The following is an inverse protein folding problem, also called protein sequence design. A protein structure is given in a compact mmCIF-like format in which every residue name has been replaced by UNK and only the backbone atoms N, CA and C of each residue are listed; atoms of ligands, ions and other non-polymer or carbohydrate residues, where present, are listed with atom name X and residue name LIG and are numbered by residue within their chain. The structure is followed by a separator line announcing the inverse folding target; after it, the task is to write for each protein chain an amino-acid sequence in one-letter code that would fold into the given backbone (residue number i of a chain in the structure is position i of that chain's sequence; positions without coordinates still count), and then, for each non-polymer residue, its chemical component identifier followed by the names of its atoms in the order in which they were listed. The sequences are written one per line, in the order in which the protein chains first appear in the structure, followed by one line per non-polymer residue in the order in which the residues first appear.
data_IF_270955369873
#
_entry.id   IF_270955369873
#
_cell.length_a   1.000
_cell.length_b   1.000
_cell.length_c   1.000
_cell.angle_alpha   90.00
_cell.angle_beta   90.00
_cell.angle_gamma   90.00
#
_symmetry.space_group_name_H-M   'P 1'
#
loop_
_entity.id
_entity.type
_entity.pdbx_description
1 polymer ?
#
# COMPACT_ATOMS: atom_id res chain seq x y z
N UNK A 1 -0.15 -9.26 10.12
CA UNK A 1 -0.36 -9.55 8.93
C UNK A 1 0.71 -10.35 7.28
N UNK A 2 0.81 -11.28 6.70
CA UNK A 2 1.76 -11.27 6.06
C UNK A 2 1.69 -10.77 4.98
N UNK A 3 2.19 -9.13 5.11
CA UNK A 3 1.83 -8.46 3.71
C UNK A 3 2.42 -8.55 2.55
N UNK A 4 3.47 -9.64 2.61
CA UNK A 4 4.45 -10.12 1.28
C UNK A 4 3.63 -11.18 0.35
N UNK A 5 2.48 -11.31 0.78
CA UNK A 5 1.51 -12.41 0.33
C UNK A 5 1.13 -11.77 -0.86
N UNK A 6 0.81 -10.35 -0.32
CA UNK A 6 -0.03 -9.41 -1.34
C UNK A 6 0.23 -8.32 -2.04
N UNK A 7 1.83 -7.93 -1.81
CA UNK A 7 2.73 -7.14 -2.12
C UNK A 7 4.25 -7.53 -2.58
N UNK A 8 4.17 -6.53 -3.86
CA UNK A 8 4.88 -7.30 -4.66
C UNK A 8 5.94 -5.65 -5.26
N UNK A 9 7.31 -6.20 -5.64
CA UNK A 9 8.38 -5.36 -6.78
C UNK A 9 8.72 -6.23 -7.23
N UNK A 10 8.68 -5.43 -8.69
CA UNK A 10 9.37 -5.72 -9.82
C UNK A 10 10.13 -4.57 -10.40
N UNK A 11 11.03 -4.75 -10.66
CA UNK A 11 11.85 -3.49 -11.46
C UNK A 11 11.06 -2.71 -12.81
N UNK A 12 10.70 -3.88 -13.53
CA UNK A 12 9.87 -3.82 -14.68
C UNK A 12 8.11 -3.39 -14.80
N UNK A 13 8.75 -2.73 -13.32
CA UNK A 13 6.80 -2.69 -13.07
C UNK A 13 6.98 -1.02 -12.06
N UNK A 14 6.58 -0.05 -12.53
CA UNK A 14 6.28 1.29 -12.00
C UNK A 14 7.68 1.51 -11.39
N UNK A 15 9.36 1.31 -12.01
CA UNK A 15 10.27 1.45 -11.56
C UNK A 15 10.44 0.81 -10.45
N UNK A 16 9.85 -0.76 -10.02
CA UNK A 16 10.20 -0.80 -8.92
C UNK A 16 9.27 -0.71 -7.67
N UNK A 17 8.54 0.41 -7.49
CA UNK A 17 7.94 0.87 -6.35
C UNK A 17 7.12 -0.56 -5.38
N UNK A 18 6.88 -1.10 -4.55
CA UNK A 18 5.59 -1.70 -3.76
C UNK A 18 4.32 -1.56 -4.69
N UNK A 19 3.51 -2.62 -5.17
CA UNK A 19 2.63 -3.06 -5.90
C UNK A 19 1.89 -3.97 -5.08
N UNK A 20 0.46 -3.45 -5.63
CA UNK A 20 -0.63 -4.54 -4.62
C UNK A 20 -0.75 -5.79 -5.96
N UNK A 21 -0.54 -6.97 -5.20
CA UNK A 21 -0.61 -8.23 -6.37
C UNK A 21 -1.74 -8.24 -7.28
N UNK A 22 -1.69 -8.28 -8.65
CA UNK A 22 -2.92 -8.44 -9.46
C UNK A 22 -3.52 -7.27 -9.58
N UNK A 23 -2.92 -6.15 -9.19
CA UNK A 23 -3.29 -4.68 -9.87
C UNK A 23 -1.83 -4.15 -10.06
N UNK A 24 -2.03 -2.71 -10.42
CA UNK A 24 -0.85 -1.68 -11.21
C UNK A 24 -1.04 -0.74 -10.25
N UNK A 25 -1.61 -0.45 -8.69
CA UNK A 25 -1.81 0.10 -7.83
C UNK A 25 -1.08 0.01 -7.14
N UNK A 26 0.58 1.33 -6.92
CA UNK A 26 1.58 1.31 -5.55
C UNK A 26 1.02 1.71 -4.62
N UNK A 27 1.06 0.95 -3.47
CA UNK A 27 1.26 1.74 -2.15
C UNK A 27 1.43 2.65 -2.08
N UNK A 28 2.30 3.77 -2.29
CA UNK A 28 2.21 5.09 -2.20
C UNK A 28 1.12 5.94 -2.78
N UNK A 29 0.94 5.70 -3.81
CA UNK A 29 -0.80 6.28 -4.68
C UNK A 29 -1.77 5.77 -3.65
N UNK A 30 -2.14 4.79 -2.59
CA UNK A 30 -3.38 3.86 -2.24
C UNK A 30 -2.99 4.88 -1.18
N UNK A 31 -1.95 4.76 -0.33
CA UNK A 31 -1.68 5.87 0.93
C UNK A 31 -1.63 7.52 0.60
N UNK A 32 -1.79 7.58 -0.60
CA UNK A 32 -2.45 9.15 -1.05
C UNK A 32 -3.45 9.42 -1.20
N UNK A 33 -4.15 8.67 -1.73
CA UNK A 33 -5.76 8.63 -1.83
C UNK A 33 -6.40 8.79 0.17
N UNK A 34 -6.14 7.85 0.65
CA UNK A 34 -6.55 7.82 2.12
C UNK A 34 -5.85 9.35 2.57
N UNK A 35 -4.44 10.09 2.21
CA UNK A 35 -4.57 10.97 2.75
C UNK A 35 -5.10 12.15 2.45
N UNK A 36 -5.85 11.94 1.08
CA UNK A 36 -6.62 13.08 0.57
C UNK A 36 -8.33 13.18 1.15
N UNK A 37 -8.56 11.78 2.02
CA UNK A 37 -9.19 12.12 3.08
C UNK A 37 -10.45 10.52 2.08
N UNK A 38 -10.09 10.17 1.54
CA UNK A 38 -10.84 8.60 0.45
C UNK A 38 -11.42 7.79 1.86
N UNK A 39 -12.31 6.72 1.41
CA UNK A 39 -12.57 5.74 2.82
C UNK A 39 -12.13 4.67 1.82
N UNK A 40 -11.51 3.38 2.99
CA UNK A 40 -11.83 2.07 2.16
C UNK A 40 -12.70 1.86 1.22
N UNK A 41 -14.21 2.25 1.41
CA UNK A 41 -14.88 1.59 0.63
C UNK A 41 -14.77 2.58 -0.71
N UNK A 42 -14.57 3.89 -0.79
CA UNK A 42 -14.23 4.55 -2.05
C UNK A 42 -13.52 3.74 -2.83
N UNK A 43 -12.42 3.07 -2.03
CA UNK A 43 -11.42 3.07 -2.99
C UNK A 43 -11.30 1.62 -3.46
N UNK A 44 -12.17 0.61 -2.50
CA UNK A 44 -12.75 -0.93 -3.07
C UNK A 44 -13.31 -0.52 -4.47
N UNK A 45 -14.33 0.70 -4.32
CA UNK A 45 -15.80 0.54 -5.32
C UNK A 45 -14.78 1.27 -6.70
N UNK A 46 -13.91 2.40 -6.59
CA UNK A 46 -13.30 3.12 -7.93
C UNK A 46 -11.58 1.73 -8.37
N UNK A 47 -11.32 0.82 -7.71
CA UNK A 47 -10.77 -0.01 -7.74
C UNK A 47 -11.33 -1.44 -7.58
N UNK A 48 -11.67 -2.07 -8.27
CA UNK A 48 -12.63 -3.28 -7.87
C UNK A 48 -11.29 -4.58 -7.86
N UNK A 49 -10.40 -4.61 -8.49
CA UNK A 49 -8.95 -5.32 -8.39
C UNK A 49 -8.47 -5.69 -7.08
N UNK A 50 -8.55 -4.09 -6.37
CA UNK A 50 -8.28 -4.41 -5.01
C UNK A 50 -9.10 -5.10 -4.09
N UNK A 51 -8.43 -6.31 -3.38
CA UNK A 51 -9.25 -6.74 -1.99
C UNK A 51 -9.35 -6.31 -0.89
N UNK A 52 -9.91 -6.78 -0.03
CA UNK A 52 -9.46 -5.95 1.39
C UNK A 52 -8.80 -6.30 2.09
N UNK A 53 -8.20 -7.81 1.96
CA UNK A 53 -7.08 -8.33 2.27
C UNK A 53 -5.59 -7.57 1.88
N UNK A 54 -5.81 -6.88 0.16
CA UNK A 54 -4.83 -6.31 -0.65
C UNK A 54 -4.46 -4.42 0.31
N UNK A 55 -6.12 -4.11 0.74
CA UNK A 55 -5.77 -2.97 1.22
C UNK A 55 -5.39 -2.90 2.94
N UNK A 56 -5.59 -4.14 3.72
CA UNK A 56 -4.93 -4.10 4.91
C UNK A 56 -3.54 -4.66 4.44
N UNK A 57 -2.94 -5.03 3.51
CA UNK A 57 -1.80 -5.43 3.52
C UNK A 57 -0.74 -3.56 2.96
N UNK A 58 -1.48 -2.87 2.27
CA UNK A 58 -0.94 -1.83 2.56
C UNK A 58 -0.29 -0.66 3.52
N UNK A 59 -1.15 -0.93 4.48
CA UNK A 59 -0.99 -0.72 5.79
C UNK A 59 -0.07 -1.26 6.59
N UNK A 60 0.07 -2.56 6.24
CA UNK A 60 0.79 -3.39 7.11
C UNK A 60 2.46 -2.97 6.72
N UNK A 61 2.63 -3.02 5.18
CA UNK A 61 3.89 -2.86 4.76
C UNK A 61 4.28 -1.36 5.42
N UNK A 62 3.42 -0.25 5.23
CA UNK A 62 3.62 0.80 5.71
C UNK A 62 3.76 0.88 6.64
N UNK A 63 3.44 0.47 7.86
CA UNK A 63 3.33 0.40 9.27
C UNK A 63 5.27 -0.33 9.95
N UNK A 64 5.46 -1.60 8.92
CA UNK A 64 7.24 -2.24 8.76
C UNK A 64 8.20 -1.16 8.29
N UNK A 65 8.30 -0.62 7.42
CA UNK A 65 8.67 0.34 6.72
C UNK A 65 9.02 1.45 6.99
N UNK A 66 8.15 2.22 7.81
CA UNK A 66 8.34 2.89 9.12
C UNK A 66 9.32 2.60 10.14
N UNK A 67 8.92 1.43 10.84
CA UNK A 67 9.55 0.69 12.24
C UNK A 67 10.99 -0.08 11.43
N UNK A 68 11.02 -0.41 10.42
CA UNK A 68 13.11 -0.51 9.96
C UNK A 68 13.31 0.70 10.01
N UNK A 69 12.65 1.85 9.31
CA UNK A 69 14.00 2.98 9.71
C UNK A 69 13.61 4.27 10.51
N UNK A 70 13.72 3.36 11.88
CA UNK A 70 13.72 4.16 13.13
C UNK A 70 13.61 5.44 13.06
N UNK A 71 12.20 6.27 12.42
CA UNK A 71 12.48 7.22 12.36
C UNK A 71 12.18 7.85 13.49
N UNK A 72 12.79 8.39 14.63
CA UNK A 72 12.76 9.49 15.52
C UNK A 72 13.55 10.51 15.74
N UNK A 73 12.88 11.91 15.39
CA UNK A 73 12.91 12.76 16.38
C UNK A 73 11.25 13.84 16.25
N UNK A 74 10.84 13.39 17.01
CA UNK A 74 9.32 14.17 17.40
C UNK A 74 10.56 15.75 18.47
N UNK A 75 9.57 16.58 17.93
CA UNK A 75 9.55 18.01 19.00
C UNK A 75 8.65 17.71 20.50
#
# INVERSE_FOLDING_TARGET
MDWQKHIHTDPNILVGKPVVKGTRLSVEFLLGLFAAGWTEKQVLENYPMLTPEGLQAIFAFAAECIREESLYSIP
#
